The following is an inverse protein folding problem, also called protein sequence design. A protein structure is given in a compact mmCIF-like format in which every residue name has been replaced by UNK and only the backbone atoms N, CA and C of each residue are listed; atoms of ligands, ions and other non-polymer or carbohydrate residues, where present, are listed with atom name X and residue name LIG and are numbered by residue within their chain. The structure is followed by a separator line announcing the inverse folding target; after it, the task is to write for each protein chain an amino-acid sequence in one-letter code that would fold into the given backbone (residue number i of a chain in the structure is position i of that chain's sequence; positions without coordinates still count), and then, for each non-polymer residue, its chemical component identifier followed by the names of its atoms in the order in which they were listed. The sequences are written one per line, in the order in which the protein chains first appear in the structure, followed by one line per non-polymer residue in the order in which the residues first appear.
data_IF_483974637118
#
_entry.id   IF_483974637118
#
_cell.length_a   1.000
_cell.length_b   1.000
_cell.length_c   1.000
_cell.angle_alpha   90.00
_cell.angle_beta   90.00
_cell.angle_gamma   90.00
#
_symmetry.space_group_name_H-M   'P 1'
#
loop_
_entity.id
_entity.type
_entity.pdbx_description
1 polymer ?
#
# COMPACT_ATOMS: atom_id res chain seq x y z
N UNK A 1 7.41 0.02 -20.36
CA UNK A 1 5.96 -1.21 -19.64
C UNK A 1 5.46 -2.05 -21.22
N UNK A 2 5.95 -3.46 -20.80
CA UNK A 2 5.02 -3.91 -22.16
C UNK A 2 3.82 -4.61 -21.48
N UNK A 3 2.41 -4.23 -22.11
CA UNK A 3 1.38 -5.40 -21.86
C UNK A 3 1.14 -6.72 -22.80
N UNK A 4 0.31 -7.08 -22.43
CA UNK A 4 -0.20 -8.26 -22.79
C UNK A 4 -0.69 -8.28 -24.12
N UNK A 5 -0.12 -8.99 -25.34
CA UNK A 5 -0.51 -8.75 -26.38
C UNK A 5 -2.07 -9.81 -26.90
N UNK A 6 -2.00 -10.56 -25.72
CA UNK A 6 -3.19 -11.40 -25.90
C UNK A 6 -4.65 -10.91 -24.77
N UNK A 7 -5.69 -10.90 -24.94
CA UNK A 7 -6.67 -11.46 -23.91
C UNK A 7 -5.83 -12.40 -22.53
N UNK A 8 -5.87 -11.92 -21.28
CA UNK A 8 -5.87 -12.29 -20.28
C UNK A 8 -6.91 -12.97 -19.18
N UNK A 9 -6.76 -14.66 -19.76
CA UNK A 9 -7.89 -15.13 -18.66
C UNK A 9 -7.11 -15.60 -17.30
N UNK A 10 -8.53 -15.36 -16.13
CA UNK A 10 -8.27 -15.38 -15.25
C UNK A 10 -9.29 -16.23 -14.46
N UNK A 11 -8.79 -17.69 -13.47
CA UNK A 11 -9.48 -18.42 -12.96
C UNK A 11 -10.36 -17.45 -11.98
N UNK A 12 -11.83 -18.07 -11.32
CA UNK A 12 -12.03 -17.36 -10.39
C UNK A 12 -11.07 -17.44 -9.30
N UNK A 13 -10.51 -18.34 -8.58
CA UNK A 13 -9.57 -18.56 -7.19
C UNK A 13 -8.83 -17.60 -8.11
N UNK A 14 -7.81 -17.00 -8.80
CA UNK A 14 -7.49 -15.82 -9.38
C UNK A 14 -7.68 -14.94 -9.08
N UNK A 15 -8.91 -14.33 -9.23
CA UNK A 15 -9.48 -13.33 -8.98
C UNK A 15 -9.89 -12.33 -7.37
N UNK A 16 -10.05 -14.21 -6.58
CA UNK A 16 -10.53 -14.33 -5.24
C UNK A 16 -8.85 -13.81 -4.73
N UNK A 17 -8.09 -14.52 -5.49
CA UNK A 17 -6.46 -14.03 -4.73
C UNK A 17 -6.06 -12.67 -4.47
N UNK A 18 -6.74 -12.44 -5.96
CA UNK A 18 -6.01 -10.79 -6.15
C UNK A 18 -7.18 -9.43 -5.08
N UNK A 19 -8.12 -9.72 -5.41
CA UNK A 19 -8.82 -9.19 -4.34
C UNK A 19 -8.53 -9.14 -3.35
N UNK A 20 -8.52 -10.22 -2.38
CA UNK A 20 -7.48 -10.29 -1.27
C UNK A 20 -6.55 -9.60 -1.02
N UNK A 21 -5.03 -9.71 -1.98
CA UNK A 21 -4.33 -8.66 -1.67
C UNK A 21 -4.76 -7.38 -1.74
N UNK A 22 -5.50 -6.93 -2.60
CA UNK A 22 -5.57 -5.66 -2.70
C UNK A 22 -6.58 -5.35 -1.34
N UNK A 23 -7.48 -6.31 -0.72
CA UNK A 23 -8.06 -5.49 0.31
C UNK A 23 -7.39 -5.18 1.59
N UNK A 24 -6.16 -6.51 1.92
CA UNK A 24 -5.34 -6.20 2.47
C UNK A 24 -4.37 -5.08 2.78
N UNK A 25 -3.56 -4.68 1.04
CA UNK A 25 -3.17 -3.79 0.69
C UNK A 25 -3.89 -2.04 1.19
N UNK A 26 -5.10 -2.44 1.02
CA UNK A 26 -5.94 -1.02 1.52
C UNK A 26 -5.95 -0.72 2.83
N UNK A 27 -6.61 -1.99 3.60
CA UNK A 27 -6.63 -1.61 4.63
C UNK A 27 -5.17 -1.29 5.28
N UNK A 28 -3.85 -2.10 4.77
CA UNK A 28 -2.86 -1.64 5.53
C UNK A 28 -2.07 0.48 5.12
N UNK A 29 -2.50 0.41 4.11
CA UNK A 29 -2.10 1.53 3.76
C UNK A 29 -3.45 2.71 4.50
N UNK A 30 -4.71 1.82 4.80
CA UNK A 30 -4.92 3.18 5.64
C UNK A 30 -4.84 3.21 7.18
N UNK A 31 -4.30 1.87 7.45
CA UNK A 31 -3.95 1.74 8.80
C UNK A 31 -2.79 2.80 9.15
N UNK A 32 -1.69 2.83 8.31
CA UNK A 32 -0.52 4.09 8.05
C UNK A 32 -0.58 5.23 7.95
N UNK A 33 -2.41 5.46 7.24
CA UNK A 33 -2.53 7.12 7.17
C UNK A 33 -3.74 7.41 8.83
N UNK A 34 -4.25 6.59 9.31
CA UNK A 34 -4.84 6.65 10.49
C UNK A 34 -3.80 6.80 11.69
N UNK A 35 -2.41 6.69 11.63
CA UNK A 35 -1.03 6.65 12.21
C UNK A 35 -0.78 8.62 12.04
N UNK A 36 -0.44 8.45 10.78
CA UNK A 36 -0.23 9.95 10.63
C UNK A 36 -0.94 10.74 11.23
N UNK A 37 -2.31 10.65 10.94
CA UNK A 37 -3.26 11.87 12.00
C UNK A 37 -3.48 11.66 13.08
N UNK A 38 -3.40 10.40 13.58
CA UNK A 38 -3.30 10.12 15.27
C UNK A 38 -1.94 11.00 15.64
N UNK A 39 -0.63 10.93 15.15
CA UNK A 39 0.39 11.81 15.31
C UNK A 39 0.36 13.52 15.32
N UNK A 40 -0.47 13.63 14.41
CA UNK A 40 -0.71 15.12 13.90
C UNK A 40 -1.44 15.79 14.82
N UNK A 41 -2.52 14.97 15.20
CA UNK A 41 -3.39 15.32 16.37
C UNK A 41 -3.19 15.67 17.77
N UNK A 42 -1.78 14.46 18.07
CA UNK A 42 -0.91 14.08 19.59
C UNK A 42 -0.15 15.36 19.61
N UNK A 43 0.34 15.75 18.29
CA UNK A 43 1.54 16.92 18.14
C UNK A 43 0.33 18.17 18.53
N UNK A 44 -0.79 18.16 18.31
CA UNK A 44 -0.58 19.37 18.51
C UNK A 44 -1.33 19.77 19.72
N UNK A 45 -2.06 18.52 20.44
CA UNK A 45 -2.56 18.63 21.46
C UNK A 45 -1.20 18.75 22.70
N UNK A 46 -0.15 17.90 22.37
CA UNK A 46 1.42 17.84 23.26
C UNK A 46 1.97 17.94 22.62
N UNK A 47 2.49 19.35 22.68
CA UNK A 47 3.76 20.01 21.27
C UNK A 47 4.95 19.31 21.91
N UNK A 48 5.22 19.07 23.44
CA UNK A 48 6.45 18.25 23.79
C UNK A 48 6.62 16.90 23.29
N UNK A 49 5.67 16.14 22.56
CA UNK A 49 5.93 14.65 22.08
C UNK A 49 6.31 15.09 20.23
N UNK A 50 6.43 16.13 19.89
CA UNK A 50 6.32 16.46 18.65
C UNK A 50 7.67 15.58 17.71
N UNK A 51 8.69 15.35 18.99
CA UNK A 51 9.80 14.80 18.05
C UNK A 51 9.66 13.16 17.64
N UNK A 52 9.28 12.88 18.32
CA UNK A 52 8.55 11.44 18.36
C UNK A 52 8.03 11.02 17.41
N UNK A 53 6.23 12.25 17.18
CA UNK A 53 5.73 11.91 16.42
C UNK A 53 6.04 12.11 15.05
N UNK A 54 7.00 13.08 15.06
CA UNK A 54 7.54 13.28 13.61
C UNK A 54 8.42 11.94 13.06
N UNK A 55 9.02 11.26 13.70
CA UNK A 55 9.76 9.74 13.61
C UNK A 55 8.62 9.04 13.38
N UNK A 56 7.12 9.22 13.96
CA UNK A 56 6.29 7.96 13.58
C UNK A 56 5.85 8.56 11.65
N UNK A 57 5.44 9.77 11.79
CA UNK A 57 4.93 10.35 10.70
C UNK A 57 6.17 9.75 9.42
N UNK A 58 7.43 10.56 9.62
CA UNK A 58 8.21 10.10 8.36
C UNK A 58 8.44 8.40 8.14
N UNK A 59 8.20 7.66 9.17
CA UNK A 59 7.97 5.91 8.47
C UNK A 59 7.05 5.26 8.25
N UNK A 60 5.97 5.81 7.85
CA UNK A 60 4.60 5.81 7.17
C UNK A 60 4.66 5.66 5.77
N UNK A 61 4.92 7.13 4.97
CA UNK A 61 5.58 7.12 3.67
C UNK A 61 5.84 5.99 3.10
N UNK A 62 6.89 5.57 3.72
CA UNK A 62 8.33 4.24 3.22
C UNK A 62 7.34 2.69 3.21
N UNK A 63 6.57 2.98 4.30
CA UNK A 63 5.60 1.56 4.75
C UNK A 63 4.25 1.12 3.35
N UNK A 64 3.90 2.68 3.33
CA UNK A 64 2.86 2.69 2.36
C UNK A 64 3.19 2.35 0.67
N UNK A 65 4.42 2.93 0.27
CA UNK A 65 4.91 3.27 -1.23
C UNK A 65 5.59 1.46 -0.63
N UNK A 66 5.63 0.74 0.22
CA UNK A 66 6.41 -0.62 0.19
C UNK A 66 4.77 -1.84 0.30
N UNK A 67 3.49 -1.56 0.88
CA UNK A 67 2.72 -2.34 0.20
C UNK A 67 2.23 -2.15 -1.43
N UNK A 68 2.35 -0.60 -1.59
CA UNK A 68 1.64 -0.45 -2.92
C UNK A 68 2.78 -1.33 -3.86
N UNK A 69 3.95 -1.42 -4.08
CA UNK A 69 4.85 -2.02 -4.73
C UNK A 69 4.74 -3.83 -4.96
N UNK A 70 4.59 -4.20 -3.42
CA UNK A 70 4.03 -5.29 -3.28
C UNK A 70 2.74 -5.90 -4.09
N UNK A 71 1.67 -4.75 -4.16
CA UNK A 71 0.93 -5.30 -4.65
C UNK A 71 0.81 -5.20 -5.98
N UNK A 72 1.43 -3.77 -6.79
CA UNK A 72 1.80 -3.76 -8.00
C UNK A 72 2.39 -4.54 -8.96
N UNK A 73 3.48 -5.41 -7.94
CA UNK A 73 4.14 -6.76 -8.39
C UNK A 73 3.32 -7.77 -8.67
N UNK A 74 2.37 -7.93 -7.76
CA UNK A 74 1.43 -9.35 -7.80
C UNK A 74 0.71 -9.36 -8.67
N UNK A 75 0.05 -7.93 -9.33
CA UNK A 75 -0.96 -7.44 -10.37
C UNK A 75 -0.52 -7.43 -11.42
N UNK A 76 1.16 -7.05 -11.56
CA UNK A 76 1.61 -6.57 -12.59
C UNK A 76 1.87 -8.17 -13.42
N UNK A 77 2.49 -9.34 -12.37
CA UNK A 77 2.26 -10.57 -12.26
C UNK A 77 1.32 -11.24 -12.79
N UNK A 78 -0.23 -11.15 -12.37
CA UNK A 78 -1.24 -11.52 -12.46
C UNK A 78 -1.58 -11.18 -13.97
N UNK A 79 -1.46 -10.08 -14.42
CA UNK A 79 -2.12 -9.84 -16.10
C UNK A 79 -0.75 -9.37 -17.02
N UNK A 80 0.52 -10.59 -16.94
CA UNK A 80 1.52 -10.86 -17.50
C UNK A 80 2.03 -9.01 -17.89
N UNK A 81 2.22 -7.98 -17.61
CA UNK A 81 2.52 -6.65 -17.46
C UNK A 81 4.34 -6.57 -17.07
N UNK A 82 5.01 -6.08 -17.35
CA UNK A 82 6.72 -6.11 -17.98
C UNK A 82 7.15 -4.88 -17.49
N UNK A 83 7.85 -4.67 -16.82
CA UNK A 83 8.53 -3.37 -16.36
C UNK A 83 10.43 -3.22 -17.75
N UNK A 84 10.62 -2.95 -17.97
CA UNK A 84 11.79 -2.52 -18.67
C UNK A 84 12.32 -2.26 -17.50
#
# INVERSE_FOLDING_TARGET
MALPQNPVTLTPEQIGELNEKLSKTRHDVNNCLSLIVAAIELTRRKPELAPRMTDTIAQQPDKIISELRAFTAEFEKTFGITRE
#
